data_IF_342309100760
#
_entry.id   IF_342309100760
#
_cell.length_a   1.000
_cell.length_b   1.000
_cell.length_c   1.000
_cell.angle_alpha   90.00
_cell.angle_beta   90.00
_cell.angle_gamma   90.00
#
_symmetry.space_group_name_H-M   'P 1'
#
loop_
_entity.id
_entity.type
_entity.pdbx_description
1 polymer ?
#
# COMPACT_ATOMS: atom_id res chain seq x y z
N UNK A 1 2.91 -20.09 20.20
CA UNK A 1 3.51 -18.94 21.36
C UNK A 1 2.14 -18.05 21.06
N UNK A 2 2.26 -18.21 22.53
CA UNK A 2 1.23 -17.43 23.79
C UNK A 2 0.63 -16.49 22.79
N UNK A 3 -0.71 -16.84 22.86
CA UNK A 3 -1.88 -15.42 22.83
C UNK A 3 -1.53 -14.06 23.33
N UNK A 4 -0.85 -13.87 24.63
CA UNK A 4 -0.04 -12.81 25.47
C UNK A 4 0.55 -11.64 24.64
N UNK A 5 0.85 -11.62 23.45
CA UNK A 5 1.28 -10.65 22.64
C UNK A 5 0.45 -9.81 22.01
N UNK A 6 -0.44 -9.88 21.67
CA UNK A 6 -1.47 -9.46 21.15
C UNK A 6 -2.81 -8.36 22.17
N UNK A 7 -2.17 -8.34 23.05
CA UNK A 7 -3.06 -7.61 23.91
C UNK A 7 -2.31 -6.51 24.73
N UNK A 8 -0.40 -6.71 24.06
CA UNK A 8 -0.07 -5.28 24.93
C UNK A 8 -0.11 -4.36 23.65
N UNK A 9 -0.90 -3.62 22.64
CA UNK A 9 -0.86 -2.73 22.42
C UNK A 9 -2.46 -1.91 22.54
N UNK A 10 -3.18 -2.65 23.00
CA UNK A 10 -5.13 -2.30 22.36
C UNK A 10 -4.93 -0.80 23.79
N UNK A 11 -4.53 -1.26 24.69
CA UNK A 11 -5.32 -0.28 25.80
C UNK A 11 -4.95 0.91 26.55
N UNK A 12 -3.68 1.23 26.76
CA UNK A 12 -3.40 2.26 27.22
C UNK A 12 -2.36 3.29 26.59
N UNK A 13 -2.59 3.14 25.22
CA UNK A 13 -2.28 4.39 24.15
C UNK A 13 -3.04 5.25 23.53
N UNK A 14 -4.15 4.88 23.87
CA UNK A 14 -5.35 6.15 23.54
C UNK A 14 -5.65 7.93 24.40
N UNK A 15 -5.18 7.59 25.69
CA UNK A 15 -5.22 9.30 25.66
C UNK A 15 -3.90 10.03 25.16
N UNK A 16 -2.86 9.40 25.02
CA UNK A 16 -1.59 10.21 24.56
C UNK A 16 -1.92 10.12 22.76
N UNK A 17 -2.28 9.34 22.28
CA UNK A 17 -2.49 9.42 20.78
C UNK A 17 -3.63 10.61 20.84
N UNK A 18 -4.55 10.77 21.69
CA UNK A 18 -5.92 11.48 21.13
C UNK A 18 -5.15 13.00 21.68
N UNK A 19 -4.07 13.11 23.18
CA UNK A 19 -3.71 14.28 23.16
C UNK A 19 -2.98 14.96 21.58
N UNK A 20 -1.75 14.14 20.92
CA UNK A 20 -1.15 13.98 20.28
C UNK A 20 -2.10 14.15 18.49
N UNK A 21 -2.83 13.95 18.44
CA UNK A 21 -3.44 14.27 17.35
C UNK A 21 -4.40 15.31 17.57
N UNK A 22 -4.76 16.12 18.79
CA UNK A 22 -4.83 17.02 19.26
C UNK A 22 -4.05 18.47 18.78
N UNK A 23 -2.73 17.83 19.13
CA UNK A 23 -1.51 19.16 18.98
C UNK A 23 -1.47 19.51 17.65
N UNK A 24 -2.27 18.79 16.72
CA UNK A 24 -1.82 18.94 15.52
C UNK A 24 -3.08 19.52 14.64
N UNK A 25 -4.26 19.66 15.44
CA UNK A 25 -5.59 19.81 15.02
C UNK A 25 -6.08 18.53 13.93
N UNK A 26 -5.62 17.74 14.12
CA UNK A 26 -6.22 16.20 13.60
C UNK A 26 -7.28 15.42 14.49
N UNK A 27 -8.30 15.01 13.97
CA UNK A 27 -9.39 14.08 13.83
C UNK A 27 -9.21 12.90 13.25
N UNK A 28 -8.92 11.71 14.10
CA UNK A 28 -9.01 10.50 13.63
C UNK A 28 -10.54 9.65 13.67
N UNK A 29 -10.78 8.69 12.68
CA UNK A 29 -12.39 7.92 12.65
C UNK A 29 -13.13 9.02 13.11
N UNK A 30 -13.52 10.20 13.00
CA UNK A 30 -14.26 11.03 12.95
C UNK A 30 -15.85 10.99 12.40
N UNK A 31 -15.44 11.04 10.82
CA UNK A 31 -15.66 10.79 9.34
C UNK A 31 -16.50 10.09 9.59
N UNK A 32 -18.10 9.49 9.31
CA UNK A 32 -18.22 8.50 8.88
C UNK A 32 -17.94 8.51 7.02
N UNK A 33 -18.24 6.99 6.55
CA UNK A 33 -17.90 6.24 5.25
C UNK A 33 -18.38 7.29 4.33
N UNK A 34 -20.04 7.85 4.33
CA UNK A 34 -20.37 8.62 3.75
C UNK A 34 -19.48 9.70 3.10
N UNK A 35 -19.27 10.74 4.61
CA UNK A 35 -18.55 11.82 4.56
C UNK A 35 -16.94 11.74 4.27
N UNK A 36 -16.48 10.75 4.31
CA UNK A 36 -14.99 10.81 3.40
C UNK A 36 -15.43 10.52 2.23
N UNK A 37 -16.07 9.39 1.68
CA UNK A 37 -16.46 9.59 0.00
C UNK A 37 -16.63 10.85 -0.64
N UNK A 38 -17.44 11.53 0.00
CA UNK A 38 -17.98 13.30 -0.58
C UNK A 38 -16.72 13.77 -0.43
N UNK A 39 -16.02 13.76 0.42
CA UNK A 39 -14.99 14.73 0.79
C UNK A 39 -13.60 14.07 -0.20
N UNK A 40 -13.58 12.99 -0.96
CA UNK A 40 -12.59 12.07 -1.87
C UNK A 40 -13.19 12.39 -2.97
N UNK A 41 -14.96 12.88 -3.12
CA UNK A 41 -15.13 13.77 -4.39
C UNK A 41 -14.73 14.75 -4.68
N UNK A 42 -15.16 15.58 -3.55
CA UNK A 42 -14.77 16.86 -3.98
C UNK A 42 -13.55 17.87 -4.02
N UNK A 43 -12.42 16.77 -3.65
CA UNK A 43 -11.13 16.87 -3.70
C UNK A 43 -10.88 16.15 -5.13
N UNK A 44 -11.57 15.93 -5.77
CA UNK A 44 -10.97 15.72 -6.86
C UNK A 44 -10.26 13.67 -7.07
N UNK A 45 -9.86 13.46 -6.04
CA UNK A 45 -9.63 12.31 -5.95
C UNK A 45 -10.12 11.02 -6.27
N UNK A 46 -11.67 11.06 -6.64
CA UNK A 46 -12.01 9.77 -6.84
C UNK A 46 -12.58 10.73 -8.28
N UNK A 47 -11.71 10.65 -9.62
CA UNK A 47 -12.04 11.10 -10.73
C UNK A 47 -12.91 10.26 -11.66
N UNK A 48 -13.18 10.67 -13.05
CA UNK A 48 -13.88 9.68 -13.36
C UNK A 48 -13.71 7.96 -13.85
N UNK A 49 -12.86 8.14 -14.16
CA UNK A 49 -12.17 6.84 -14.65
C UNK A 49 -12.08 5.30 -13.14
N UNK A 50 -11.57 6.49 -11.76
CA UNK A 50 -11.86 5.77 -11.00
C UNK A 50 -13.13 4.82 -10.16
N UNK A 51 -13.93 6.23 -10.17
CA UNK A 51 -15.42 6.01 -9.90
C UNK A 51 -15.90 5.08 -11.04
N UNK A 52 -16.11 5.14 -11.95
CA UNK A 52 -16.65 4.20 -12.95
C UNK A 52 -15.90 2.83 -12.56
N UNK A 53 -15.08 2.28 -12.07
CA UNK A 53 -14.00 1.13 -11.49
C UNK A 53 -14.82 0.42 -10.39
N UNK A 54 -14.88 1.84 -9.72
CA UNK A 54 -15.60 1.28 -8.24
C UNK A 54 -17.31 0.81 -7.93
N UNK A 55 -17.88 1.97 -9.40
CA UNK A 55 -19.14 1.73 -9.41
C UNK A 55 -19.94 0.38 -9.26
N UNK A 56 -19.54 -1.34 -10.06
CA UNK A 56 -20.14 -1.83 -9.68
C UNK A 56 -19.91 -2.28 -8.14
N UNK A 57 -19.15 -2.32 -7.51
CA UNK A 57 -18.58 -2.51 -6.31
C UNK A 57 -19.00 -1.51 -5.14
N UNK A 58 -19.09 -0.24 -5.65
CA UNK A 58 -19.36 0.27 -4.20
C UNK A 58 -20.13 0.35 -3.02
N UNK A 59 -20.87 -0.36 -3.31
CA UNK A 59 -21.87 -0.44 -1.94
C UNK A 59 -21.17 -1.78 -0.77
N UNK A 60 -20.18 -2.91 -1.89
CA UNK A 60 -19.52 -3.61 -0.63
C UNK A 60 -18.48 -2.62 -0.57
N UNK A 61 -17.66 -2.09 -1.55
CA UNK A 61 -16.58 -1.03 -1.39
C UNK A 61 -17.27 -0.40 0.12
N UNK A 62 -17.97 0.36 0.51
CA UNK A 62 -18.30 0.98 1.44
C UNK A 62 -18.56 0.27 2.72
N UNK A 63 -19.03 -0.99 2.93
CA UNK A 63 -19.15 -2.01 3.94
C UNK A 63 -18.19 -2.01 4.19
N UNK A 64 -17.27 -2.69 3.48
CA UNK A 64 -15.59 -3.48 3.74
C UNK A 64 -15.08 -1.62 4.22
N UNK A 65 -15.35 -0.54 4.18
CA UNK A 65 -14.52 0.52 4.88
C UNK A 65 -15.69 0.75 5.89
N UNK A 66 -16.34 0.56 6.49
CA UNK A 66 -17.20 0.57 7.34
C UNK A 66 -16.84 -0.45 8.83
N UNK A 67 -16.76 -1.78 8.29
CA UNK A 67 -16.42 -2.48 8.94
C UNK A 67 -14.60 -1.99 9.46
N UNK A 68 -14.09 -1.88 8.38
CA UNK A 68 -12.41 -1.45 8.90
C UNK A 68 -12.24 -0.25 10.10
N UNK A 69 -13.10 1.02 9.59
CA UNK A 69 -13.84 2.09 10.88
C UNK A 69 -13.88 1.13 12.05
N UNK A 70 -14.79 0.24 12.05
CA UNK A 70 -15.22 -0.81 13.34
C UNK A 70 -14.08 -1.11 13.69
N UNK A 71 -12.81 -1.61 13.30
CA UNK A 71 -12.00 -2.19 13.68
C UNK A 71 -11.07 -0.91 14.59
N UNK A 72 -11.04 -0.19 14.22
CA UNK A 72 -10.55 1.87 15.08
C UNK A 72 -9.14 1.34 14.42
N UNK A 73 -8.55 2.37 14.96
CA UNK A 73 -6.79 2.18 15.06
C UNK A 73 -5.90 0.93 14.82
N UNK A 74 -6.32 -0.06 15.39
CA UNK A 74 -5.62 -1.22 15.31
C UNK A 74 -5.90 -1.87 13.52
N UNK A 75 -6.98 -1.31 12.86
CA UNK A 75 -7.24 -2.18 10.99
C UNK A 75 -7.01 -0.49 11.04
N UNK A 76 -7.72 0.20 10.89
CA UNK A 76 -8.03 1.69 9.84
C UNK A 76 -8.21 2.69 10.91
N UNK A 77 -6.74 3.89 10.80
CA UNK A 77 -7.03 5.05 11.15
C UNK A 77 -7.19 6.05 9.81
N UNK A 78 -8.59 6.94 10.06
CA UNK A 78 -8.64 8.26 8.83
C UNK A 78 -8.41 9.32 9.60
N UNK A 79 -7.25 9.69 9.26
CA UNK A 79 -6.91 11.11 10.02
C UNK A 79 -7.31 12.26 8.63
N UNK A 80 -8.43 13.07 9.69
CA UNK A 80 -8.67 14.64 9.15
C UNK A 80 -8.34 15.83 10.19
N UNK A 81 -8.02 16.59 8.41
CA UNK A 81 -7.88 18.02 9.18
C UNK A 81 -8.37 19.05 8.36
N UNK A 82 -8.73 20.81 9.01
CA UNK A 82 -9.19 21.88 8.30
C UNK A 82 -10.43 22.09 8.83
N UNK A 83 -11.45 22.88 8.19
CA UNK A 83 -12.51 23.26 8.50
C UNK A 83 -13.12 23.98 6.72
N UNK A 84 -14.30 23.97 7.31
CA UNK A 84 -15.01 24.43 5.44
C UNK A 84 -14.58 25.67 5.00
N UNK A 85 -13.95 26.90 5.52
CA UNK A 85 -13.68 28.00 5.16
C UNK A 85 -11.80 27.59 4.43
N UNK A 86 -10.86 26.65 4.79
CA UNK A 86 -9.79 26.23 4.31
C UNK A 86 -9.96 25.48 3.49
N UNK A 87 -11.04 24.61 3.63
CA UNK A 87 -10.63 23.29 3.06
C UNK A 87 -10.10 21.92 3.88
N UNK A 88 -10.48 21.16 3.56
CA UNK A 88 -10.22 19.67 4.33
C UNK A 88 -8.75 19.02 3.43
N UNK A 89 -8.25 18.37 4.30
CA UNK A 89 -7.55 17.19 4.02
C UNK A 89 -8.03 15.79 4.83
N UNK A 90 -7.11 14.40 4.34
CA UNK A 90 -7.51 13.59 4.41
C UNK A 90 -6.26 12.66 4.12
N UNK A 91 -6.08 11.85 5.23
CA UNK A 91 -4.93 10.50 5.00
C UNK A 91 -5.82 8.99 5.73
N UNK A 92 -5.52 8.53 4.74
CA UNK A 92 -5.68 6.63 5.14
C UNK A 92 -4.72 5.66 5.65
N UNK A 93 -4.70 5.19 6.73
CA UNK A 93 -3.97 4.30 7.09
C UNK A 93 -3.86 3.52 7.35
N UNK A 94 -3.94 1.87 6.62
CA UNK A 94 -4.43 0.95 7.55
C UNK A 94 -3.23 -0.14 7.42
N UNK A 95 -3.33 -1.40 8.47
CA UNK A 95 -2.25 -2.44 8.83
C UNK A 95 -2.57 -3.15 7.66
N UNK A 96 -1.18 -3.43 7.01
CA UNK A 96 -0.82 -4.44 5.90
C UNK A 96 -0.15 -6.27 6.16
N UNK A 97 0.28 -6.03 7.04
CA UNK A 97 0.83 -6.98 8.49
C UNK A 97 0.99 -7.05 9.22
N UNK A 98 1.29 -7.63 10.40
CA UNK A 98 1.46 -7.18 11.65
C UNK A 98 1.97 -6.12 11.94
N UNK A 99 2.99 -5.95 11.54
CA UNK A 99 3.91 -4.57 11.39
C UNK A 99 4.27 -3.90 10.91
N UNK A 100 2.94 -3.68 9.27
CA UNK A 100 3.46 -3.21 8.55
C UNK A 100 2.14 -1.80 8.24
N UNK A 101 1.85 -0.97 7.75
CA UNK A 101 1.01 -0.08 7.62
C UNK A 101 1.36 0.44 6.15
N UNK A 102 0.18 0.66 5.51
CA UNK A 102 0.41 1.62 4.25
C UNK A 102 -0.45 3.12 4.39
N UNK A 103 0.00 3.92 3.95
CA UNK A 103 0.04 5.56 3.79
C UNK A 103 -0.88 5.70 2.74
N UNK A 104 -2.27 5.93 2.42
CA UNK A 104 -2.64 6.12 1.33
C UNK A 104 -3.96 7.34 1.42
N UNK A 105 -4.28 7.56 0.00
CA UNK A 105 -5.50 8.22 -0.08
C UNK A 105 -5.47 9.26 0.86
N UNK A 106 -3.91 9.97 0.74
CA UNK A 106 -3.74 11.56 1.09
C UNK A 106 -4.42 12.62 0.02
N UNK A 107 -5.65 13.15 0.35
CA UNK A 107 -6.35 13.72 -0.14
C UNK A 107 -6.69 15.30 0.42
N UNK A 108 -6.57 16.42 -0.32
CA UNK A 108 -7.16 18.04 0.43
C UNK A 108 -7.33 18.95 -0.72
N UNK A 109 -8.35 19.35 -0.13
CA UNK A 109 -9.22 20.21 -0.57
C UNK A 109 -8.38 21.90 -0.85
N UNK A 110 -7.32 21.36 -1.51
CA UNK A 110 -6.22 23.32 -1.60
C UNK A 110 -5.87 23.32 -0.07
N UNK A 111 -5.72 22.60 0.84
CA UNK A 111 -5.41 23.41 2.21
C UNK A 111 -4.11 22.15 2.51
N UNK A 112 -2.48 22.83 2.07
CA UNK A 112 -1.87 22.22 2.11
C UNK A 112 -0.98 22.42 3.62
N UNK A 113 -1.69 23.40 4.47
CA UNK A 113 -1.58 23.17 6.11
C UNK A 113 -2.34 22.49 6.70
N UNK A 114 -3.31 21.58 6.07
CA UNK A 114 -4.23 20.55 6.86
C UNK A 114 -3.63 19.23 6.15
N UNK A 115 -3.23 18.86 5.19
CA UNK A 115 -2.73 18.02 4.32
C UNK A 115 -0.99 17.70 5.62
N UNK A 116 -0.43 18.87 5.47
CA UNK A 116 0.64 18.73 6.88
C UNK A 116 0.78 18.24 7.45
N UNK A 117 -0.71 18.57 8.48
CA UNK A 117 -1.06 17.99 9.52
C UNK A 117 -1.30 17.02 9.82
N UNK A 118 -2.07 16.05 8.72
CA UNK A 118 -2.48 14.36 8.66
C UNK A 118 -1.30 13.94 8.46
N UNK A 119 -0.36 14.17 7.72
CA UNK A 119 0.72 13.70 7.26
C UNK A 119 1.49 13.38 8.43
N UNK A 120 1.93 14.47 9.12
CA UNK A 120 3.08 14.39 10.74
C UNK A 120 1.88 13.95 11.99
N UNK A 121 1.08 14.00 12.25
CA UNK A 121 0.76 13.45 12.61
C UNK A 121 0.10 12.05 12.93
N UNK A 122 0.25 11.32 11.51
CA UNK A 122 0.73 9.81 11.23
C UNK A 122 1.52 9.32 11.67
N UNK A 123 2.67 10.06 11.53
CA UNK A 123 4.32 9.77 11.88
C UNK A 123 4.46 9.89 12.97
N UNK A 124 3.95 10.93 13.80
CA UNK A 124 4.33 11.20 15.36
C UNK A 124 3.49 10.55 16.07
N UNK A 125 2.03 9.28 15.67
CA UNK A 125 1.39 8.05 15.94
C UNK A 125 2.42 7.16 15.93
N UNK A 126 2.60 6.86 14.91
CA UNK A 126 3.60 5.92 14.88
C UNK A 126 4.99 5.83 15.85
N UNK A 127 5.26 6.88 15.71
CA UNK A 127 7.06 6.59 16.85
C UNK A 127 6.34 6.64 18.20
N UNK A 128 5.24 7.14 18.53
CA UNK A 128 4.99 7.20 19.85
C UNK A 128 4.19 5.23 19.98
N UNK A 129 3.75 5.13 19.24
CA UNK A 129 2.84 3.80 19.80
C UNK A 129 4.10 2.80 19.59
N UNK A 130 5.44 3.02 19.48
CA UNK A 130 6.79 2.34 19.47
C UNK A 130 6.53 1.10 19.06
N UNK A 131 6.13 1.06 17.92
CA UNK A 131 6.15 -0.24 16.94
C UNK A 131 6.88 -0.45 16.57
N UNK A 132 7.03 -1.65 16.26
CA UNK A 132 8.65 -2.24 14.64
C UNK A 132 7.82 -2.35 13.52
N UNK A 133 7.68 -0.96 13.09
CA UNK A 133 6.26 -1.05 12.33
C UNK A 133 7.04 -0.64 10.99
N UNK A 134 7.08 -0.84 9.81
CA UNK A 134 7.28 -0.40 8.66
C UNK A 134 6.12 0.67 7.93
N UNK A 135 6.04 1.87 7.32
CA UNK A 135 5.59 2.39 6.80
C UNK A 135 5.60 1.99 4.92
N UNK A 136 4.11 1.99 4.49
CA UNK A 136 4.86 1.81 2.69
C UNK A 136 3.66 2.73 2.19
N UNK A 137 3.63 2.99 0.93
CA UNK A 137 3.01 3.84 0.11
C UNK A 137 3.07 3.31 -1.45
N UNK A 138 1.40 3.37 -2.19
CA UNK A 138 1.71 3.21 -3.51
C UNK A 138 1.10 4.49 -4.09
N UNK A 139 1.90 4.72 -5.50
CA UNK A 139 1.94 6.16 -6.06
C UNK A 139 2.61 5.92 -7.38
N UNK A 140 1.20 6.91 -8.03
CA UNK A 140 1.81 6.82 -9.66
C UNK A 140 3.15 7.31 -9.75
N UNK A 141 4.05 7.52 -10.78
CA UNK A 141 5.65 8.26 -11.09
C UNK A 141 4.98 9.55 -11.64
N UNK A 142 3.69 9.70 -12.37
CA UNK A 142 3.73 10.81 -12.69
C UNK A 142 2.74 11.91 -12.16
N UNK A 143 2.40 11.54 -10.73
CA UNK A 143 1.58 12.37 -9.56
C UNK A 143 2.52 13.00 -8.82
N UNK A 144 2.86 14.49 -9.13
CA UNK A 144 3.90 14.77 -8.94
C UNK A 144 4.05 14.97 -7.37
N UNK A 145 3.12 15.32 -6.52
CA UNK A 145 3.30 15.26 -5.33
C UNK A 145 3.32 14.34 -4.72
N UNK A 146 2.98 13.06 -4.61
CA UNK A 146 3.50 11.72 -3.81
C UNK A 146 4.93 11.48 -4.40
N UNK A 147 5.47 11.80 -5.91
CA UNK A 147 6.79 11.19 -6.54
C UNK A 147 7.54 12.21 -6.11
N UNK A 148 7.33 13.72 -5.91
CA UNK A 148 8.56 14.26 -4.66
C UNK A 148 8.55 13.79 -3.24
N UNK A 149 7.60 13.61 -2.50
CA UNK A 149 7.42 12.98 -1.20
C UNK A 149 8.04 12.12 -0.99
N UNK A 150 7.53 10.78 -1.62
CA UNK A 150 8.11 9.42 -1.60
C UNK A 150 9.04 9.12 -2.60
N UNK A 151 9.01 9.66 -3.75
CA UNK A 151 9.96 9.13 -4.90
C UNK A 151 11.61 9.62 -4.59
N UNK A 152 11.61 11.13 -3.18
CA UNK A 152 12.89 11.55 -2.87
C UNK A 152 13.60 10.82 -1.38
N UNK A 153 12.58 9.65 -0.92
CA UNK A 153 12.31 9.50 0.49
C UNK A 153 14.24 9.03 0.62
N UNK A 154 14.44 7.67 -0.18
CA UNK A 154 15.51 6.80 -0.14
C UNK A 154 16.99 7.83 -0.16
N UNK A 155 16.82 9.16 -0.81
CA UNK A 155 18.26 10.16 -0.39
C UNK A 155 18.17 10.72 1.68
N UNK A 156 16.76 10.79 1.53
CA UNK A 156 16.58 10.93 2.99
C UNK A 156 16.81 10.14 4.19
N UNK A 157 16.61 9.03 3.68
CA UNK A 157 16.19 7.64 4.98
C UNK A 157 17.70 6.73 4.85
N UNK A 158 17.68 6.72 3.87
CA UNK A 158 19.08 5.29 3.38
C UNK A 158 18.29 4.63 2.48
N UNK A 159 19.20 3.90 1.93
CA UNK A 159 18.65 2.67 0.72
C UNK A 159 18.73 1.25 1.92
N UNK A 160 19.52 1.63 3.05
CA UNK A 160 19.70 0.12 4.37
C UNK A 160 17.87 -0.15 4.94
N UNK A 161 17.22 1.26 4.84
CA UNK A 161 16.04 1.60 5.86
C UNK A 161 14.70 2.21 4.96
N UNK A 162 15.18 2.07 3.65
CA UNK A 162 14.03 2.72 2.66
C UNK A 162 14.15 2.36 1.43
N UNK A 163 12.82 2.13 0.33
CA UNK A 163 13.29 1.84 -1.26
C UNK A 163 11.78 2.21 -1.75
N UNK A 164 12.06 2.51 -3.30
CA UNK A 164 11.29 3.10 -3.87
C UNK A 164 11.45 1.86 -5.19
N UNK A 165 10.66 1.52 -5.59
CA UNK A 165 10.76 0.47 -6.86
C UNK A 165 9.22 0.87 -7.82
N UNK A 166 9.98 0.86 -8.96
CA UNK A 166 9.10 0.63 -9.95
C UNK A 166 8.67 0.05 -10.41
N UNK A 167 6.84 -0.45 -11.22
CA UNK A 167 6.98 -1.73 -11.38
C UNK A 167 5.81 -1.28 -12.31
N UNK A 168 5.48 -2.27 -13.50
CA UNK A 168 4.24 -2.61 -14.38
C UNK A 168 3.26 -2.87 -13.75
N UNK A 169 1.97 -2.38 -13.34
CA UNK A 169 0.54 -2.60 -13.34
C UNK A 169 -0.19 -3.43 -14.72
N UNK A 170 -0.37 -4.24 -14.18
CA UNK A 170 -1.92 -4.78 -15.21
C UNK A 170 -2.89 -5.61 -14.82
N UNK A 171 -3.81 -5.97 -15.96
CA UNK A 171 -4.99 -6.38 -15.36
C UNK A 171 -4.87 -8.15 -16.27
N UNK A 172 -5.64 -9.15 -15.66
CA UNK A 172 -5.18 -10.62 -16.46
C UNK A 172 -6.82 -10.94 -16.03
N UNK A 173 -7.32 -11.17 -17.25
CA UNK A 173 -8.73 -11.94 -17.02
C UNK A 173 -8.81 -13.54 -16.16
N UNK A 174 -9.34 -13.42 -15.25
CA UNK A 174 -9.83 -14.86 -14.74
C UNK A 174 -9.62 -15.74 -15.57
N UNK A 175 -10.84 -15.46 -16.94
CA UNK A 175 -11.31 -16.62 -17.75
C UNK A 175 -9.90 -16.77 -18.73
N UNK A 176 -8.86 -16.73 -18.35
CA UNK A 176 -7.93 -17.01 -19.28
C UNK A 176 -7.49 -18.40 -18.86
N UNK A 177 -6.85 -19.01 -20.02
CA UNK A 177 -6.78 -20.94 -20.05
C UNK A 177 -4.69 -20.35 -20.53
N UNK A 178 -4.22 -20.67 -19.42
CA UNK A 178 -2.66 -20.73 -19.26
C UNK A 178 -2.23 -21.92 -19.62
N UNK A 179 -1.39 -22.18 -20.59
CA UNK A 179 -0.55 -23.55 -20.72
C UNK A 179 0.79 -22.90 -20.59
N UNK A 180 0.87 -23.96 -19.42
CA UNK A 180 2.51 -24.26 -19.14
C UNK A 180 3.01 -25.25 -19.49
N UNK A 181 4.53 -24.38 -20.44
CA UNK A 181 5.31 -26.29 -21.24
C UNK A 181 6.59 -25.70 -20.65
N UNK A 182 7.53 -26.83 -19.84
CA UNK A 182 8.83 -26.61 -20.03
C UNK A 182 9.18 -27.58 -18.48
N UNK A 183 10.75 -26.93 -18.61
CA UNK A 183 11.60 -27.47 -17.38
C UNK A 183 11.41 -26.75 -16.02
N UNK A 184 10.08 -26.24 -15.91
CA UNK A 184 9.51 -25.49 -14.39
C UNK A 184 8.83 -26.39 -14.01
N UNK A 185 9.04 -26.20 -12.14
CA UNK A 185 8.22 -26.76 -11.52
C UNK A 185 7.63 -25.56 -10.43
N UNK A 186 6.38 -25.91 -10.04
CA UNK A 186 5.78 -24.93 -9.47
C UNK A 186 5.12 -24.92 -7.85
N UNK A 187 5.60 -24.72 -6.92
CA UNK A 187 5.08 -25.22 -5.39
C UNK A 187 4.43 -24.84 -5.05
N UNK A 188 3.60 -24.47 -3.98
CA UNK A 188 2.68 -23.74 -3.31
C UNK A 188 3.71 -23.76 -1.91
N UNK A 189 3.67 -22.84 -1.38
CA UNK A 189 4.71 -22.35 -0.41
C UNK A 189 4.13 -22.82 1.20
N UNK A 190 5.77 -23.79 1.74
CA UNK A 190 5.09 -24.16 2.87
C UNK A 190 6.15 -23.30 3.61
N UNK A 191 6.68 -24.04 5.05
CA UNK A 191 7.30 -23.61 6.37
C UNK A 191 8.85 -23.88 5.70
N UNK A 192 9.14 -24.76 4.78
CA UNK A 192 10.31 -25.52 3.80
C UNK A 192 11.41 -24.29 3.24
N UNK A 193 10.21 -23.79 2.18
CA UNK A 193 10.72 -22.78 1.05
C UNK A 193 11.06 -21.58 1.51
N UNK A 194 10.78 -21.33 2.81
CA UNK A 194 10.99 -20.07 3.37
C UNK A 194 12.17 -18.99 2.70
N UNK A 195 13.42 -20.16 3.38
CA UNK A 195 14.79 -19.60 2.96
C UNK A 195 14.71 -18.93 1.52
N UNK A 196 13.94 -19.97 0.27
CA UNK A 196 13.98 -20.04 -0.76
C UNK A 196 13.30 -18.62 -1.50
N UNK A 197 12.10 -18.30 -0.75
CA UNK A 197 11.39 -17.21 -0.62
C UNK A 197 12.00 -15.42 -0.58
N UNK A 198 12.88 -15.60 0.71
CA UNK A 198 13.52 -14.84 1.26
C UNK A 198 14.31 -14.31 0.45
N UNK A 199 15.09 -15.25 -0.44
CA UNK A 199 16.26 -15.31 -0.90
C UNK A 199 15.79 -14.92 -2.70
N UNK A 200 14.69 -15.13 -3.21
CA UNK A 200 14.06 -14.57 -4.17
C UNK A 200 14.00 -13.28 -4.05
N UNK A 201 13.28 -12.78 -3.06
CA UNK A 201 12.12 -11.67 -2.75
C UNK A 201 13.46 -10.40 -2.53
N UNK A 202 14.32 -10.92 -1.25
CA UNK A 202 15.51 -10.24 -1.72
C UNK A 202 16.12 -9.75 -2.88
N UNK A 203 16.65 -10.85 -3.32
CA UNK A 203 17.19 -10.50 -5.32
C UNK A 203 16.39 -9.74 -5.94
N UNK A 204 15.41 -9.63 -5.66
CA UNK A 204 14.48 -8.79 -7.03
C UNK A 204 14.13 -7.21 -5.86
N UNK A 205 13.47 -7.48 -5.34
CA UNK A 205 12.94 -6.38 -4.39
C UNK A 205 13.69 -5.97 -3.27
N UNK A 206 14.81 -6.21 -2.81
CA UNK A 206 15.80 -6.10 -1.71
C UNK A 206 15.27 -6.35 -0.19
N UNK A 207 16.13 -6.44 0.48
CA UNK A 207 15.69 -6.57 2.07
C UNK A 207 14.59 -5.72 3.20
N UNK A 208 14.88 -4.71 2.38
CA UNK A 208 13.76 -3.70 2.73
C UNK A 208 12.11 -4.52 2.63
N UNK A 209 12.22 -4.84 0.78
CA UNK A 209 10.53 -5.27 0.71
C UNK A 209 10.57 -6.58 1.79
N UNK A 210 11.28 -7.17 1.93
CA UNK A 210 10.95 -9.01 2.67
C UNK A 210 10.98 -8.68 3.97
N UNK A 211 11.41 -7.35 4.80
CA UNK A 211 10.94 -6.85 6.03
C UNK A 211 9.61 -6.13 6.06
N UNK A 212 9.49 -5.27 4.89
CA UNK A 212 7.97 -4.72 4.84
C UNK A 212 6.96 -5.71 4.38
N UNK A 213 6.68 -6.91 3.59
CA UNK A 213 6.03 -7.43 3.62
C UNK A 213 6.09 -8.84 4.94
N UNK A 214 6.75 -8.95 5.49
CA UNK A 214 6.40 -9.76 7.00
C UNK A 214 6.70 -11.11 5.96
N UNK A 215 8.06 -11.63 5.30
CA UNK A 215 8.20 -12.69 4.31
C UNK A 215 9.02 -13.43 5.07
N UNK A 216 9.68 -12.64 6.36
CA UNK A 216 10.40 -13.67 7.62
C UNK A 216 9.22 -13.99 7.94
N UNK A 217 8.24 -13.75 8.54
CA UNK A 217 7.19 -14.27 9.50
C UNK A 217 5.81 -14.77 9.41
N UNK A 218 4.65 -14.04 9.64
CA UNK A 218 3.69 -14.35 9.00
C UNK A 218 3.71 -14.16 7.74
N UNK A 219 4.05 -15.11 6.68
CA UNK A 219 4.26 -15.25 5.11
C UNK A 219 2.81 -15.69 4.45
N UNK A 220 1.53 -16.07 5.40
CA UNK A 220 0.83 -16.65 4.80
C UNK A 220 -0.74 -15.77 5.61
N UNK A 221 -0.16 -14.13 6.32
CA UNK A 221 -1.15 -14.02 6.59
C UNK A 221 -2.13 -14.58 7.75
N UNK A 222 -1.45 -15.17 8.43
CA UNK A 222 -2.53 -16.49 9.24
C UNK A 222 -2.67 -15.57 10.47
N UNK A 223 -1.79 -14.80 11.36
CA UNK A 223 -1.85 -13.87 11.99
C UNK A 223 -3.20 -12.22 12.10
N UNK A 224 -2.09 -11.95 11.01
CA UNK A 224 -2.99 -10.60 9.85
C UNK A 224 -4.38 -10.82 9.69
N UNK A 225 -4.90 -11.90 9.46
CA UNK A 225 -6.38 -12.53 8.77
C UNK A 225 -6.95 -12.35 10.34
N UNK A 226 -6.27 -12.84 11.60
CA UNK A 226 -7.22 -12.90 12.61
C UNK A 226 -7.92 -11.49 13.20
N UNK A 227 -7.14 -9.89 12.74
CA UNK A 227 -7.15 -9.18 13.50
C UNK A 227 -8.20 -8.44 12.25
N UNK A 228 -8.40 -8.80 10.97
CA UNK A 228 -9.71 -8.54 10.34
C UNK A 228 -10.62 -9.74 10.28
N UNK A 229 -10.82 -10.46 10.72
CA UNK A 229 -12.01 -11.26 11.10
C UNK A 229 -12.90 -10.98 12.13
N UNK A 230 -12.29 -10.53 13.18
CA UNK A 230 -12.76 -9.81 14.30
C UNK A 230 -13.63 -8.70 13.70
N UNK A 231 -13.73 -7.91 12.34
CA UNK A 231 -14.61 -7.05 11.72
C UNK A 231 -15.51 -7.69 10.84
N UNK A 232 -15.25 -9.14 10.63
CA UNK A 232 -16.03 -9.76 9.20
C UNK A 232 -15.28 -9.51 8.02
N UNK A 233 -14.69 -9.78 7.83
CA UNK A 233 -13.51 -9.36 6.85
C UNK A 233 -12.04 -10.38 6.52
N UNK A 234 -11.64 -10.10 5.54
CA UNK A 234 -10.67 -11.68 5.52
C UNK A 234 -9.33 -10.52 5.08
N UNK A 235 -7.77 -10.73 5.55
CA UNK A 235 -6.81 -10.93 4.38
C UNK A 235 -5.96 -11.57 4.68
N UNK A 236 -5.92 -12.59 3.25
CA UNK A 236 -5.55 -13.59 3.01
C UNK A 236 -3.93 -13.46 1.96
N UNK A 237 -2.76 -14.05 2.11
CA UNK A 237 -2.09 -14.22 1.48
C UNK A 237 -1.51 -15.55 0.78
N UNK A 238 -1.27 -16.03 -0.29
CA UNK A 238 -1.05 -17.54 -0.83
C UNK A 238 0.79 -16.95 -1.78
N UNK A 239 1.66 -17.89 -1.73
CA UNK A 239 2.64 -18.01 -2.13
C UNK A 239 2.62 -19.26 -2.87
N UNK A 240 3.66 -18.88 -3.84
CA UNK A 240 3.56 -20.49 -5.29
C UNK A 240 5.62 -19.84 -5.43
N UNK A 241 6.16 -21.01 -5.22
CA UNK A 241 7.92 -20.78 -5.90
C UNK A 241 7.86 -21.21 -7.07
N UNK A 242 8.47 -20.87 -7.82
CA UNK A 242 8.94 -21.54 -9.03
C UNK A 242 10.27 -21.98 -9.49
N UNK A 243 10.83 -23.41 -9.27
CA UNK A 243 12.00 -23.87 -9.48
C UNK A 243 12.59 -24.10 -10.91
N UNK A 244 13.97 -24.21 -11.21
CA UNK A 244 13.94 -25.07 -12.27
C UNK A 244 13.86 -26.71 -12.16
N UNK A 245 13.46 -27.39 -13.03
CA UNK A 245 13.65 -29.13 -12.56
C UNK A 245 15.14 -30.15 -12.71
N UNK A 246 15.44 -30.54 -11.98
CA UNK A 246 16.69 -31.00 -11.90
C UNK A 246 17.85 -29.78 -11.29
N UNK A 247 17.30 -28.46 -10.79
CA UNK A 247 17.87 -27.74 -9.59
C UNK A 247 17.14 -27.11 -9.01
N UNK A 248 17.33 -27.49 -7.04
CA UNK A 248 16.43 -26.43 -6.72
C UNK A 248 16.74 -25.00 -6.09
N UNK A 249 17.10 -24.43 -7.35
CA UNK A 249 17.31 -22.95 -7.51
C UNK A 249 15.99 -22.25 -7.43
N UNK A 250 15.69 -21.49 -7.19
CA UNK A 250 14.06 -20.45 -7.07
C UNK A 250 14.82 -19.74 -7.82
N UNK A 251 14.05 -19.74 -8.76
CA UNK A 251 13.88 -18.48 -10.37
C UNK A 251 12.80 -17.74 -10.20
N UNK A 252 11.99 -17.84 -9.29
CA UNK A 252 10.77 -16.64 -9.72
C UNK A 252 9.69 -17.26 -8.19
N UNK A 253 8.81 -15.83 -8.00
CA UNK A 253 7.29 -16.64 -6.91
C UNK A 253 6.33 -16.14 -7.97
N UNK A 254 5.21 -16.64 -7.41
CA UNK A 254 3.92 -15.40 -7.42
C UNK A 254 3.08 -14.86 -5.42
N UNK A 255 3.33 -13.81 -5.68
CA UNK A 255 2.82 -13.79 -4.27
C UNK A 255 1.46 -13.27 -4.37
N UNK A 256 0.84 -13.69 -4.12
CA UNK A 256 -1.49 -13.30 -4.12
C UNK A 256 -1.82 -12.83 -2.92
N UNK A 257 -1.98 -11.37 -3.24
CA UNK A 257 -2.76 -10.80 -1.89
C UNK A 257 -4.04 -10.58 -2.17
N UNK A 258 -5.19 -10.85 -0.98
CA UNK A 258 -6.37 -11.03 -0.99
C UNK A 258 -6.80 -9.81 0.29
N UNK A 259 -7.39 -8.85 0.27
CA UNK A 259 -7.97 -7.68 0.81
C UNK A 259 -8.92 -7.22 1.02
N UNK A 260 -9.56 -6.83 1.86
CA UNK A 260 -11.03 -6.26 1.62
C UNK A 260 -11.36 -5.32 0.13
N UNK A 261 -12.39 -5.50 -0.72
CA UNK A 261 -12.53 -4.80 -1.76
C UNK A 261 -12.45 -3.64 -1.71
N UNK A 262 -11.63 -2.41 -2.43
CA UNK A 262 -11.95 -1.31 -2.28
C UNK A 262 -11.19 -0.38 -1.36
N UNK A 263 -10.55 -1.62 -0.30
CA UNK A 263 -9.71 -0.47 0.53
C UNK A 263 -8.72 0.38 0.15
N UNK A 264 -7.92 -0.20 -0.97
CA UNK A 264 -6.93 0.34 -2.00
C UNK A 264 -8.06 0.27 -3.44
N UNK A 265 -8.37 1.91 -3.65
CA UNK A 265 -8.88 2.05 -4.82
C UNK A 265 -8.56 1.86 -6.49
N UNK A 266 -6.92 1.71 -6.41
CA UNK A 266 -7.02 0.47 -7.30
C UNK A 266 -6.29 -1.12 -7.24
N UNK A 267 -7.20 -1.61 -6.44
CA UNK A 267 -6.97 -2.70 -6.00
C UNK A 267 -6.17 -3.31 -5.61
N UNK A 268 -5.03 -2.66 -5.12
CA UNK A 268 -3.67 -2.81 -4.84
C UNK A 268 -3.26 -3.85 -3.93
N UNK A 269 -4.26 -3.69 -2.82
CA UNK A 269 -4.61 -4.78 -1.77
C UNK A 269 -4.95 -6.23 -2.32
N UNK A 270 -5.28 -6.77 -2.96
CA UNK A 270 -5.65 -8.04 -4.15
C UNK A 270 -5.00 -7.59 -5.48
N UNK A 271 -3.81 -7.79 -5.38
CA UNK A 271 -2.73 -7.96 -6.87
C UNK A 271 -2.03 -9.24 -6.53
N UNK A 272 -1.42 -10.10 -7.60
CA UNK A 272 -0.44 -10.29 -7.37
C UNK A 272 0.96 -10.18 -7.79
N UNK A 273 1.78 -10.08 -7.50
CA UNK A 273 3.25 -10.00 -7.47
C UNK A 273 3.84 -10.85 -7.90
N UNK A 274 4.65 -10.67 -9.13
CA UNK A 274 5.43 -11.62 -10.01
C UNK A 274 6.63 -11.13 -9.21
N UNK A 275 7.80 -11.95 -8.85
CA UNK A 275 9.38 -12.19 -8.69
C UNK A 275 9.92 -13.05 -9.65
N UNK A 276 10.75 -12.65 -10.67
CA UNK A 276 11.55 -12.90 -11.34
C UNK A 276 12.93 -12.90 -11.24
N UNK A 277 13.67 -13.94 -10.85
CA UNK A 277 15.49 -13.71 -11.26
C UNK A 277 15.90 -12.71 -12.53
N UNK A 278 16.49 -11.64 -12.31
CA UNK A 278 16.82 -10.83 -13.37
C UNK A 278 17.78 -11.98 -14.34
N UNK A 279 18.25 -13.55 -14.24
CA UNK A 279 19.03 -13.85 -14.80
C UNK A 279 18.55 -15.37 -16.03
N UNK A 280 17.35 -14.63 -15.98
CA UNK A 280 16.68 -15.51 -16.89
C UNK A 280 16.23 -15.11 -18.29
N UNK A 281 16.14 -16.16 -19.14
CA UNK A 281 16.35 -16.24 -20.64
C UNK A 281 14.68 -15.12 -20.80
N UNK A 282 14.33 -15.12 -22.18
CA UNK A 282 13.22 -14.14 -22.24
C UNK A 282 11.94 -15.98 -22.22
N UNK A 283 12.82 -16.94 -23.26
CA UNK A 283 11.99 -18.00 -23.04
C UNK A 283 11.54 -18.58 -21.38
N UNK A 284 12.50 -18.57 -21.01
CA UNK A 284 12.36 -19.38 -19.51
C UNK A 284 11.34 -18.21 -18.87
N UNK A 285 11.64 -16.93 -18.94
CA UNK A 285 10.45 -15.15 -18.00
C UNK A 285 8.91 -16.10 -18.65
N UNK A 286 8.67 -16.38 -20.10
CA UNK A 286 7.79 -16.28 -20.39
C UNK A 286 7.00 -17.79 -20.20
N UNK A 287 7.73 -18.63 -19.98
CA UNK A 287 7.14 -20.43 -18.83
C UNK A 287 6.94 -20.12 -17.68
N UNK A 288 7.87 -19.40 -17.03
CA UNK A 288 8.04 -18.59 -15.38
C UNK A 288 6.71 -18.44 -15.20
N UNK A 289 6.45 -17.15 -16.35
CA UNK A 289 5.02 -16.43 -15.95
C UNK A 289 3.91 -17.07 -15.95
N UNK A 290 3.91 -17.94 -17.37
CA UNK A 290 2.81 -18.76 -17.27
C UNK A 290 1.99 -19.66 -16.17
N UNK A 291 3.00 -20.29 -15.68
CA UNK A 291 3.48 -21.59 -14.62
C UNK A 291 3.04 -20.85 -13.11
N UNK A 292 3.32 -19.62 -13.12
CA UNK A 292 3.21 -19.07 -12.03
C UNK A 292 1.41 -18.65 -11.62
N UNK A 293 1.45 -17.88 -12.73
CA UNK A 293 -0.08 -17.82 -12.68
C UNK A 293 -0.91 -18.58 -12.76
N UNK A 294 -0.72 -19.40 -13.42
CA UNK A 294 -1.88 -20.53 -13.73
C UNK A 294 -1.90 -21.12 -12.03
N UNK A 295 -0.64 -21.69 -10.93
CA UNK A 295 -0.76 -21.76 -10.11
C UNK A 295 -1.33 -20.57 -8.72
N UNK A 296 -1.26 -19.57 -9.44
CA UNK A 296 -1.62 -18.43 -8.61
C UNK A 296 -3.31 -18.13 -8.55
N UNK A 297 -3.96 -18.43 -9.99
CA UNK A 297 -5.14 -18.25 -10.20
C UNK A 297 -6.20 -18.78 -9.27
N UNK A 298 -5.70 -19.55 -8.35
CA UNK A 298 -6.54 -20.43 -7.65
C UNK A 298 -6.74 -19.85 -5.97
N UNK A 299 -6.05 -18.30 -6.11
CA UNK A 299 -6.52 -17.84 -4.79
C UNK A 299 -7.37 -16.40 -5.31
N UNK A 300 -7.58 -16.67 -6.61
CA UNK A 300 -8.84 -15.65 -7.07
C UNK A 300 -9.78 -16.15 -7.37
N UNK A 301 -10.52 -17.36 -7.26
CA UNK A 301 -11.32 -18.28 -7.61
C UNK A 301 -12.63 -17.65 -7.03
N UNK A 302 -12.81 -17.46 -6.13
CA UNK A 302 -13.86 -16.40 -5.09
C UNK A 302 -13.68 -14.92 -5.38
N UNK A 303 -12.81 -14.18 -6.27
CA UNK A 303 -12.76 -13.10 -5.89
C UNK A 303 -13.38 -12.11 -7.13
N UNK A 304 -14.07 -10.95 -6.39
CA UNK A 304 -15.22 -10.39 -6.76
C UNK A 304 -15.21 -9.47 -8.43
N UNK A 305 -13.82 -8.95 -8.42
CA UNK A 305 -12.88 -8.64 -9.80
C UNK A 305 -13.39 -10.19 -11.27
N UNK A 306 -13.84 -9.73 -12.34
CA UNK A 306 -13.20 -10.46 -13.24
C UNK A 306 -11.59 -10.16 -13.69
N UNK A 307 -10.91 -9.94 -13.14
CA UNK A 307 -9.59 -9.52 -13.63
C UNK A 307 -8.64 -9.50 -12.29
N UNK A 308 -7.86 -10.40 -12.49
CA UNK A 308 -6.51 -10.14 -11.33
C UNK A 308 -5.94 -9.27 -11.69
N UNK A 309 -5.29 -8.08 -10.79
CA UNK A 309 -4.83 -7.06 -10.69
C UNK A 309 -3.03 -7.57 -10.52
N UNK A 310 -2.03 -7.55 -11.17
CA UNK A 310 -0.86 -8.11 -11.39
C UNK A 310 0.14 -7.07 -10.96
N UNK A 311 1.32 -7.03 -10.40
CA UNK A 311 2.36 -6.10 -10.47
C UNK A 311 3.76 -6.70 -10.75
N UNK A 312 4.47 -6.91 -11.41
CA UNK A 312 5.62 -7.58 -11.86
C UNK A 312 6.56 -6.21 -12.70
N UNK A 313 8.11 -6.18 -12.59
CA UNK A 313 9.18 -5.73 -13.03
C UNK A 313 8.89 -5.79 -13.84
N UNK A 314 9.93 -4.93 -15.43
CA UNK A 314 9.85 -4.58 -16.60
C UNK A 314 10.42 -6.06 -17.22
N UNK A 315 10.78 -7.07 -16.80
CA UNK A 315 11.80 -8.54 -17.31
C UNK A 315 10.35 -9.42 -17.56
N UNK A 316 9.45 -9.05 -17.28
CA UNK A 316 7.91 -9.96 -17.07
C UNK A 316 7.12 -9.29 -18.24
N UNK A 317 7.07 -7.83 -18.84
CA UNK A 317 5.95 -7.18 -19.36
C UNK A 317 5.74 -8.33 -21.06
N UNK A 318 6.93 -8.52 -21.86
CA UNK A 318 6.52 -8.62 -22.94
C UNK A 318 5.99 -10.27 -22.87
N UNK A 319 6.16 -11.23 -21.89
CA UNK A 319 5.44 -12.54 -21.56
C UNK A 319 4.35 -12.22 -20.86
N UNK A 320 3.84 -11.46 -19.87
CA UNK A 320 2.53 -10.78 -19.66
C UNK A 320 1.60 -10.29 -20.75
N UNK A 321 2.02 -9.72 -21.69
CA UNK A 321 1.15 -9.09 -23.13
C UNK A 321 0.81 -10.31 -23.82
N UNK A 322 2.04 -10.91 -23.93
CA UNK A 322 1.94 -12.30 -24.83
C UNK A 322 0.46 -13.25 -24.31
N UNK A 323 0.16 -13.57 -22.76
CA UNK A 323 -0.54 -14.34 -22.28
C UNK A 323 -1.58 -13.70 -22.22
N UNK A 324 -1.90 -11.96 -22.93
CA UNK A 324 -3.47 -11.61 -22.74
C UNK A 324 -3.49 -10.34 -21.46
N UNK A 325 -2.75 -10.01 -20.48
CA UNK A 325 -2.70 -9.32 -19.50
C UNK A 325 -2.73 -7.87 -20.67
N UNK A 326 -3.53 -7.00 -20.04
CA UNK A 326 -3.44 -5.21 -20.06
C UNK A 326 -2.70 -4.48 -18.96
N UNK A 327 -1.54 -4.16 -19.95
CA UNK A 327 -0.51 -3.44 -19.38
C UNK A 327 -1.06 -2.02 -19.17
N UNK A 328 -1.27 -1.42 -18.04
CA UNK A 328 -2.68 -0.20 -17.53
C UNK A 328 -2.02 1.08 -17.28
N UNK A 329 -0.63 1.16 -16.50
CA UNK A 329 -0.23 2.05 -16.22
C UNK A 329 1.53 1.46 -15.31
N UNK A 330 2.45 2.19 -14.71
CA UNK A 330 3.13 2.15 -13.60
C UNK A 330 2.90 2.37 -12.40
N UNK A 331 3.40 1.79 -11.53
CA UNK A 331 3.42 2.34 -10.17
C UNK A 331 4.78 2.11 -9.50
N UNK A 332 4.83 2.90 -8.37
CA UNK A 332 5.63 2.87 -7.25
C UNK A 332 5.53 2.62 -6.07
N UNK A 333 6.45 1.57 -5.91
CA UNK A 333 6.04 1.18 -4.27
C UNK A 333 7.02 1.90 -3.50
N UNK A 334 7.12 2.77 -2.69
CA UNK A 334 7.97 3.29 -1.34
C UNK A 334 7.73 2.84 -0.07
N UNK A 335 8.64 2.15 0.14
CA UNK A 335 8.64 1.41 1.46
C UNK A 335 9.76 2.64 2.51
N UNK A 336 9.45 2.40 4.04
CA UNK A 336 10.66 2.87 4.90
C UNK A 336 10.35 2.10 6.38
N UNK A 337 11.16 1.26 6.64
CA UNK A 337 11.27 0.86 8.14
C UNK A 337 11.21 1.39 9.09
N UNK A 338 11.27 0.74 10.49
CA UNK A 338 10.71 1.54 11.61
C UNK A 338 11.85 2.91 12.41
N UNK A 339 13.53 2.30 11.77
CA UNK A 339 14.28 3.28 12.10
C UNK A 339 14.39 4.36 11.02
N UNK A 340 13.89 4.33 10.15
CA UNK A 340 14.13 5.18 9.28
C UNK A 340 12.70 6.24 9.16
N UNK A 341 11.70 5.52 10.23
CA UNK A 341 10.03 6.56 10.31
C UNK A 341 10.80 8.44 10.87
N UNK A 342 11.68 8.37 11.62
CA UNK A 342 12.04 10.12 12.15
C UNK A 342 13.00 10.97 11.33
N UNK A 343 13.57 10.26 10.18
CA UNK A 343 14.04 10.72 8.79
C UNK A 343 12.94 11.16 8.00
N UNK A 344 12.54 10.01 7.57
CA UNK A 344 10.69 10.11 6.35
C UNK A 344 10.23 10.90 6.88
N UNK A 345 9.90 11.64 8.55
CA UNK A 345 8.98 12.34 8.49
C UNK A 345 9.58 13.55 8.74
N UNK A 346 10.91 13.45 9.26
CA UNK A 346 11.67 15.05 8.68
C UNK A 346 11.50 15.48 7.54
N UNK A 347 11.94 14.73 6.69
CA UNK A 347 11.66 14.63 5.26
C UNK A 347 10.77 15.58 4.66
N UNK A 348 9.57 14.56 5.15
CA UNK A 348 8.09 15.62 4.93
C UNK A 348 7.98 16.73 5.25
N UNK A 349 8.06 16.81 6.53
CA UNK A 349 8.34 18.25 7.27
C UNK A 349 8.65 19.38 6.56
N UNK A 350 9.91 19.08 6.04
CA UNK A 350 10.54 19.98 5.09
C UNK A 350 10.15 20.15 3.85
N UNK A 351 9.72 19.17 3.32
CA UNK A 351 8.84 19.55 1.93
C UNK A 351 7.66 20.53 2.25
N UNK A 352 6.90 20.25 2.95
CA UNK A 352 5.78 21.01 3.16
C UNK A 352 6.24 22.87 4.08
N UNK A 353 7.37 22.37 4.84
CA UNK A 353 7.96 23.61 4.82
C UNK A 353 8.15 25.04 3.97
N UNK A 354 8.92 24.14 2.60
CA UNK A 354 9.41 24.61 1.68
C UNK A 354 7.78 25.38 0.23
N UNK A 355 7.27 24.08 0.36
CA UNK A 355 5.80 24.13 -0.04
C UNK A 355 4.78 25.90 0.53
N UNK A 356 4.88 25.71 1.93
CA UNK A 356 3.86 27.03 3.03
C UNK A 356 5.14 28.41 2.47
N UNK A 357 6.23 28.31 2.65
CA UNK A 357 7.01 29.33 2.47
C UNK A 357 6.83 29.85 0.65
N UNK A 358 6.56 29.12 -0.12
CA UNK A 358 6.35 29.63 -1.30
C UNK A 358 4.78 30.18 -1.36
N UNK A 359 3.73 29.54 -0.94
CA UNK A 359 2.63 29.69 -0.93
C UNK A 359 2.51 30.98 -0.45
N UNK A 360 2.92 31.38 0.81
CA UNK A 360 2.90 32.76 1.63
C UNK A 360 3.79 33.93 1.11
N UNK A 361 5.11 33.63 -0.47
CA UNK A 361 5.65 34.76 -1.25
C UNK A 361 4.77 34.95 -2.31
N UNK A 362 3.82 34.61 -2.71
CA UNK A 362 2.84 34.35 -3.73
C UNK A 362 1.56 34.51 -3.65
N UNK A 363 1.21 35.00 -2.42
CA UNK A 363 -0.09 35.34 -1.83
C UNK A 363 -0.33 37.17 -2.44
N UNK A 364 -0.99 37.12 -3.31
CA UNK A 364 -1.54 39.06 -3.45
C UNK A 364 -0.90 39.57 -2.24
N UNK A 365 -0.42 40.45 -1.98
CA UNK A 365 -0.71 41.52 -0.76
C UNK A 365 -2.18 42.15 -1.17
N UNK A 366 -2.68 41.83 -0.50
CA UNK A 366 -4.06 42.69 -0.23
C UNK A 366 -3.70 43.60 0.69
N UNK A 367 -3.30 45.06 0.03
CA UNK A 367 -3.13 45.98 0.79
C UNK A 367 -3.47 46.55 1.69
N UNK A 368 -3.48 46.50 3.12
CA UNK A 368 -3.90 46.99 3.92
C UNK A 368 -3.80 48.44 3.90
N UNK A 369 -5.16 49.15 2.65
CA UNK A 369 -5.43 50.03 2.60
C UNK A 369 -6.62 50.66 3.62
N UNK A 370 -6.21 51.34 4.42
CA UNK A 370 -6.82 51.67 5.82
C UNK A 370 -8.82 52.09 5.23
N UNK A 371 -9.41 51.37 6.15
CA UNK A 371 -10.49 52.12 6.73
C UNK A 371 -10.62 52.75 7.98
N UNK A 372 -9.74 54.30 7.87
CA UNK A 372 -10.50 55.77 7.96
C UNK A 372 -11.89 55.71 7.54
N UNK A 373 -12.61 55.61 7.81
CA UNK A 373 -14.25 56.51 8.26
C UNK A 373 -14.78 55.97 9.55
#
# INVERSE_FOLDING_TARGET
>A
MSAGALDRHGANSFPQLSKLYATYGVRVNALSVDEIFALYERAGFLYPEKAARLKPHLWQVRENWRRMLRGGESLLSVLTAGDDKRGWASLAVWRTTLEGWMLQHLVSENNPFASRAVMLASGAASILKGIDESGQNWFRPENRFPARVFGSMVQAVGGSLSSVQRHGYFALSRKISLSSEGNISVVPYDASHKAALCAIASTVRGSVYVTAEDLNGDVEFEAVDELYKRVGLRRTRRVWLAYRRHTDEPVGAAIAYRGPLGINFSYLENRCDLLLSATLSQSEVSNIVASLLRASSAAYHDFELDEIPLIADDIATDALIKIGAEFLRHYCQGIWLKDGHPRFYRHVDGFYSRLLSRAEKHAPQHSLIGSQW
#
